data_IF_302463235623
#
_entry.id   IF_302463235623
#
_cell.length_a   1.000
_cell.length_b   1.000
_cell.length_c   1.000
_cell.angle_alpha   90.00
_cell.angle_beta   90.00
_cell.angle_gamma   90.00
#
_symmetry.space_group_name_H-M   'P 1'
#
loop_
_entity.id
_entity.type
_entity.pdbx_description
1 polymer ?
#
# COMPACT_ATOMS: atom_id res chain seq x y z
N UNK A 1 1.49 2.96 -40.69
CA UNK A 1 0.78 2.41 -39.66
C UNK A 1 1.07 2.93 -38.22
N UNK A 2 0.45 3.89 -37.26
CA UNK A 2 0.71 4.73 -36.14
C UNK A 2 1.33 3.40 -35.42
N UNK A 3 2.56 3.83 -34.63
CA UNK A 3 2.96 3.43 -33.51
C UNK A 3 2.18 3.19 -32.65
N UNK A 4 1.50 3.04 -31.85
CA UNK A 4 0.60 2.72 -30.90
C UNK A 4 1.34 3.28 -29.46
N UNK A 5 2.26 2.43 -29.49
CA UNK A 5 3.28 2.52 -27.63
C UNK A 5 3.55 4.12 -27.79
N UNK A 6 3.74 4.82 -28.88
CA UNK A 6 3.79 6.50 -28.63
C UNK A 6 2.90 7.33 -28.60
N UNK A 7 1.59 6.98 -28.78
CA UNK A 7 0.28 7.42 -28.92
C UNK A 7 0.11 8.26 -27.52
N UNK A 8 -0.21 9.58 -27.52
CA UNK A 8 -0.25 10.11 -26.45
C UNK A 8 -1.88 10.89 -26.70
N UNK A 9 -2.78 11.03 -26.02
CA UNK A 9 -4.04 11.73 -26.47
C UNK A 9 -4.19 13.01 -25.16
N UNK A 10 -4.54 14.12 -25.34
CA UNK A 10 -4.80 15.10 -24.41
C UNK A 10 -6.25 15.93 -24.78
N UNK A 11 -7.23 16.00 -23.89
CA UNK A 11 -8.25 17.15 -23.64
C UNK A 11 -8.31 18.17 -22.94
N UNK A 12 -8.64 19.00 -22.74
CA UNK A 12 -9.29 20.31 -21.88
C UNK A 12 -10.86 20.14 -21.75
N UNK A 13 -11.41 19.72 -20.70
CA UNK A 13 -12.61 20.22 -19.70
C UNK A 13 -12.26 21.32 -19.05
N UNK A 14 -13.17 22.31 -19.27
CA UNK A 14 -12.68 23.45 -18.17
C UNK A 14 -11.31 23.52 -17.80
N UNK A 15 -11.47 23.73 -16.46
CA UNK A 15 -9.72 23.82 -16.00
C UNK A 15 -9.07 22.49 -15.78
N UNK A 16 -9.22 21.08 -16.27
CA UNK A 16 -8.62 20.53 -16.07
C UNK A 16 -8.38 19.26 -17.53
N UNK A 17 -6.68 19.10 -17.51
CA UNK A 17 -6.47 18.34 -18.37
C UNK A 17 -6.50 16.85 -18.15
N UNK A 18 -7.08 15.97 -18.84
CA UNK A 18 -6.84 14.83 -19.12
C UNK A 18 -5.93 14.37 -20.43
N UNK A 19 -5.46 13.37 -19.56
CA UNK A 19 -4.18 12.90 -20.71
C UNK A 19 -4.48 11.13 -21.11
N UNK A 20 -4.31 10.64 -22.11
CA UNK A 20 -4.08 9.23 -21.83
C UNK A 20 -2.86 8.81 -22.74
N UNK A 21 -2.02 7.39 -22.34
CA UNK A 21 -1.49 6.76 -22.78
C UNK A 21 -1.32 5.04 -22.78
N UNK A 22 -1.24 4.54 -23.65
CA UNK A 22 -1.27 2.96 -23.61
C UNK A 22 -0.47 2.31 -22.68
N UNK A 23 -1.38 1.34 -21.70
CA UNK A 23 -0.67 1.14 -20.69
C UNK A 23 0.44 -0.46 -21.25
N UNK A 24 1.61 -0.15 -20.84
CA UNK A 24 2.74 -1.29 -20.98
C UNK A 24 2.17 -2.67 -20.71
N UNK A 25 1.22 -2.77 -19.70
CA UNK A 25 0.59 -3.74 -19.55
C UNK A 25 0.10 -5.05 -21.19
N UNK A 26 -0.29 -4.08 -21.86
CA UNK A 26 -1.01 -4.52 -23.21
C UNK A 26 0.20 -5.25 -23.95
N UNK A 27 1.43 -4.66 -23.96
CA UNK A 27 2.13 -5.59 -24.51
C UNK A 27 2.95 -6.95 -23.94
N UNK A 28 3.09 -6.51 -22.54
CA UNK A 28 3.92 -7.70 -21.97
C UNK A 28 3.42 -8.69 -21.54
N UNK A 29 1.76 -9.01 -21.32
CA UNK A 29 0.54 -10.05 -21.47
C UNK A 29 0.16 -10.09 -22.60
N UNK A 30 -0.17 -11.48 -22.98
CA UNK A 30 -0.39 -11.84 -24.12
C UNK A 30 -2.51 -11.77 -23.24
N UNK A 31 -2.91 -11.56 -24.31
CA UNK A 31 -4.59 -11.57 -24.55
C UNK A 31 -4.89 -10.62 -23.12
N UNK A 32 -4.05 -9.68 -22.86
CA UNK A 32 -4.90 -8.87 -21.84
C UNK A 32 -5.55 -7.67 -22.58
N UNK A 33 -5.50 -7.35 -24.01
CA UNK A 33 -6.68 -6.63 -24.57
C UNK A 33 -5.90 -4.84 -24.47
N UNK A 34 -6.76 -4.29 -24.84
CA UNK A 34 -5.35 -2.58 -25.17
C UNK A 34 -6.17 -2.32 -23.68
N UNK A 35 -5.58 -1.56 -23.54
CA UNK A 35 -5.79 -0.99 -21.97
C UNK A 35 -5.13 0.32 -22.27
N UNK A 36 -5.35 1.85 -21.58
CA UNK A 36 -5.11 3.02 -21.74
C UNK A 36 -5.11 3.34 -20.24
N UNK A 37 -3.99 4.21 -19.58
CA UNK A 37 -3.79 4.99 -18.48
C UNK A 37 -4.09 6.29 -18.58
N UNK A 38 -5.78 6.56 -18.21
CA UNK A 38 -6.01 8.28 -18.34
C UNK A 38 -5.46 8.99 -16.87
N UNK A 39 -4.73 10.09 -16.90
CA UNK A 39 -4.34 10.94 -16.10
C UNK A 39 -5.41 12.11 -15.87
N UNK A 40 -5.66 12.62 -14.53
CA UNK A 40 -6.28 13.99 -14.47
C UNK A 40 -5.44 14.50 -12.93
N UNK A 41 -4.97 15.72 -13.50
CA UNK A 41 -4.18 16.42 -13.00
C UNK A 41 -3.16 16.05 -12.27
N UNK A 42 -2.83 14.73 -12.80
CA UNK A 42 -1.56 14.26 -11.75
C UNK A 42 -1.49 12.40 -11.58
N UNK A 43 -3.00 12.50 -10.83
CA UNK A 43 -3.57 11.03 -10.23
C UNK A 43 -3.99 10.36 -11.83
N UNK A 44 -3.66 8.75 -11.87
CA UNK A 44 -3.31 7.96 -12.91
C UNK A 44 -4.78 6.84 -12.87
N UNK A 45 -5.35 6.82 -13.40
CA UNK A 45 -6.31 5.56 -13.61
C UNK A 45 -6.18 4.63 -14.61
N UNK A 46 -6.71 3.20 -14.61
CA UNK A 46 -6.41 2.45 -15.98
C UNK A 46 -8.08 2.01 -16.20
N UNK A 47 -7.64 2.32 -17.62
CA UNK A 47 -9.08 1.80 -18.57
C UNK A 47 -8.93 0.58 -19.40
N UNK A 48 -9.50 -0.38 -19.33
CA UNK A 48 -9.18 -1.41 -20.21
C UNK A 48 -10.72 -1.73 -21.36
N UNK A 49 -10.28 -1.83 -22.51
CA UNK A 49 -11.09 -2.08 -23.79
C UNK A 49 -11.58 -3.63 -23.51
N UNK A 50 -12.57 -3.80 -22.93
CA UNK A 50 -13.03 -5.16 -22.64
C UNK A 50 -13.24 -6.20 -24.10
N UNK A 51 -13.08 -5.46 -25.23
CA UNK A 51 -13.17 -6.32 -26.50
C UNK A 51 -12.33 -6.25 -27.59
N UNK A 52 -11.33 -5.13 -27.40
CA UNK A 52 -10.04 -4.94 -28.68
C UNK A 52 -8.84 -5.75 -28.06
N UNK A 53 -8.38 -6.74 -29.10
CA UNK A 53 -6.95 -7.05 -28.47
C UNK A 53 -5.95 -6.31 -29.21
N UNK A 54 -4.97 -6.07 -28.54
CA UNK A 54 -3.71 -5.22 -28.76
C UNK A 54 -3.28 -5.55 -30.02
N UNK A 55 -3.30 -6.54 -30.73
CA UNK A 55 -2.95 -6.78 -32.14
C UNK A 55 -3.93 -6.31 -32.67
N UNK A 56 -5.03 -5.86 -32.79
CA UNK A 56 -6.11 -5.54 -34.27
C UNK A 56 -6.29 -3.87 -33.18
N UNK A 57 -6.01 -3.51 -32.18
CA UNK A 57 -6.33 -2.42 -31.66
C UNK A 57 -5.53 -0.98 -32.84
N UNK A 58 -6.19 -0.40 -33.02
CA UNK A 58 -6.02 1.13 -34.04
C UNK A 58 -6.19 2.46 -32.81
N UNK A 59 -5.51 3.50 -33.23
CA UNK A 59 -5.98 4.75 -33.03
C UNK A 59 -7.08 5.31 -32.78
N UNK A 60 -8.03 4.63 -32.89
CA UNK A 60 -9.69 4.85 -33.25
C UNK A 60 -10.08 4.36 -32.19
N UNK A 61 -9.52 3.27 -31.69
CA UNK A 61 -9.80 2.44 -30.53
C UNK A 61 -9.36 3.05 -29.05
N UNK A 62 -8.30 3.62 -29.16
CA UNK A 62 -7.61 4.56 -28.23
C UNK A 62 -8.47 5.82 -28.00
N UNK A 63 -8.63 6.42 -29.18
CA UNK A 63 -9.71 7.70 -29.14
C UNK A 63 -11.02 7.51 -28.48
N UNK A 64 -11.52 6.39 -28.67
CA UNK A 64 -12.73 5.84 -28.58
C UNK A 64 -13.25 5.42 -26.96
N UNK A 65 -12.17 4.69 -26.62
CA UNK A 65 -12.07 4.73 -25.27
C UNK A 65 -11.40 5.17 -24.28
N UNK A 66 -10.52 6.77 -24.75
CA UNK A 66 -10.32 8.13 -24.09
C UNK A 66 -11.79 8.43 -24.15
N UNK A 67 -12.28 8.85 -25.10
CA UNK A 67 -13.39 9.63 -25.18
C UNK A 67 -14.86 8.90 -24.17
N UNK A 68 -14.81 7.64 -23.94
CA UNK A 68 -15.80 7.04 -23.28
C UNK A 68 -15.24 7.49 -21.55
N UNK A 69 -14.45 7.92 -21.19
CA UNK A 69 -14.18 8.38 -19.75
C UNK A 69 -15.24 9.94 -19.41
N UNK A 70 -15.65 10.29 -18.15
CA UNK A 70 -16.07 11.63 -18.37
C UNK A 70 -15.16 11.73 -16.98
N UNK A 71 -16.22 13.08 -16.43
CA UNK A 71 -15.43 14.15 -15.76
C UNK A 71 -17.13 14.47 -14.63
N UNK A 72 -16.87 14.41 -13.48
CA UNK A 72 -18.09 14.40 -12.56
C UNK A 72 -17.44 16.20 -11.35
N UNK A 73 -18.40 16.58 -10.85
CA UNK A 73 -17.71 17.06 -9.53
C UNK A 73 -17.45 16.54 -8.90
N UNK A 74 -15.98 16.80 -8.13
CA UNK A 74 -15.84 16.28 -6.43
C UNK A 74 -17.09 16.22 -5.68
N UNK A 75 -17.35 15.57 -5.22
CA UNK A 75 -18.28 14.95 -4.35
C UNK A 75 -18.32 16.32 -3.03
N UNK A 76 -17.25 16.54 -2.68
CA UNK A 76 -16.35 17.31 -1.76
C UNK A 76 -16.01 18.60 -1.59
N UNK A 77 -15.02 18.46 -3.02
CA UNK A 77 -14.45 20.34 -3.01
C UNK A 77 -15.17 20.94 -4.47
N UNK A 78 -15.94 19.91 -5.27
CA UNK A 78 -16.82 20.52 -6.32
C UNK A 78 -15.33 20.63 -7.51
N UNK A 79 -14.15 20.23 -7.53
CA UNK A 79 -13.11 19.75 -8.13
C UNK A 79 -13.43 18.81 -9.38
N UNK A 80 -12.87 18.71 -10.06
CA UNK A 80 -12.58 17.78 -11.44
C UNK A 80 -12.46 16.08 -10.80
N UNK A 81 -13.33 15.56 -10.69
CA UNK A 81 -12.85 13.87 -10.39
C UNK A 81 -13.62 12.92 -11.59
N UNK A 82 -13.06 11.78 -11.58
CA UNK A 82 -13.26 10.66 -12.49
C UNK A 82 -15.10 10.13 -12.53
N UNK A 83 -15.35 10.48 -13.44
CA UNK A 83 -16.90 9.70 -13.26
C UNK A 83 -16.91 7.75 -13.12
N UNK A 84 -17.18 7.52 -11.69
CA UNK A 84 -17.09 6.18 -11.63
C UNK A 84 -17.87 5.10 -12.94
N UNK A 85 -19.28 5.70 -12.86
CA UNK A 85 -19.91 5.41 -13.87
C UNK A 85 -19.16 4.40 -15.14
N UNK A 86 -17.78 5.37 -15.73
CA UNK A 86 -17.47 5.22 -17.04
C UNK A 86 -15.69 4.79 -16.43
N UNK A 87 -15.24 4.77 -15.56
CA UNK A 87 -13.73 4.62 -15.36
C UNK A 87 -14.27 3.68 -13.92
N UNK A 88 -13.85 1.95 -14.21
CA UNK A 88 -13.09 1.45 -12.85
C UNK A 88 -12.47 1.75 -12.02
N UNK A 89 -12.70 2.37 -10.66
CA UNK A 89 -11.98 3.37 -9.94
C UNK A 89 -12.96 3.34 -8.46
N UNK A 90 -11.76 3.30 -7.48
CA UNK A 90 -12.06 3.61 -5.91
C UNK A 90 -12.43 4.57 -5.62
N UNK A 91 -12.14 6.14 -6.44
CA UNK A 91 -12.05 7.15 -5.99
C UNK A 91 -13.63 7.75 -5.71
N UNK A 92 -14.30 7.05 -5.45
CA UNK A 92 -15.86 7.05 -5.06
C UNK A 92 -16.44 8.87 -5.64
N UNK A 93 -15.96 9.43 -6.64
CA UNK A 93 -16.29 10.52 -7.16
C UNK A 93 -15.43 11.60 -6.65
N UNK A 94 -15.05 11.06 -5.68
CA UNK A 94 -13.59 12.58 -5.39
C UNK A 94 -12.10 12.67 -6.03
N UNK A 95 -12.16 13.75 -5.91
CA UNK A 95 -10.80 14.48 -6.65
C UNK A 95 -9.71 13.56 -6.35
N UNK A 96 -8.52 13.55 -6.39
CA UNK A 96 -7.51 12.99 -6.01
C UNK A 96 -7.02 13.15 -5.08
N UNK A 97 -6.79 14.87 -4.56
CA UNK A 97 -6.68 15.46 -2.99
C UNK A 97 -7.84 15.01 -1.93
N UNK A 98 -8.97 14.91 -2.53
CA UNK A 98 -10.08 14.64 -1.35
C UNK A 98 -10.38 13.07 -1.44
N UNK A 99 -9.68 12.64 -2.14
CA UNK A 99 -9.31 10.76 -1.89
C UNK A 99 -8.51 10.11 -0.74
N UNK A 100 -7.50 11.03 -1.43
CA UNK A 100 -5.92 11.03 -0.44
C UNK A 100 -6.33 11.15 1.39
N UNK A 101 -7.33 12.66 1.62
CA UNK A 101 -7.63 13.06 2.36
C UNK A 101 -8.29 12.20 3.25
N UNK A 102 -9.52 11.61 2.30
CA UNK A 102 -10.33 10.07 2.93
C UNK A 102 -9.28 8.92 3.39
N UNK A 103 -8.18 8.60 2.17
CA UNK A 103 -7.38 6.90 2.51
C UNK A 103 -6.54 7.68 3.74
N UNK A 104 -5.74 8.63 4.17
CA UNK A 104 -5.15 9.09 4.98
C UNK A 104 -6.06 8.78 6.61
N UNK A 105 -7.54 9.59 6.33
CA UNK A 105 -8.19 9.41 7.78
C UNK A 105 -8.54 8.09 8.09
N UNK A 106 -8.89 7.34 7.12
CA UNK A 106 -9.36 5.80 7.43
C UNK A 106 -8.05 5.07 7.66
N UNK A 107 -7.17 5.30 7.48
CA UNK A 107 -5.96 4.86 7.91
C UNK A 107 -5.01 4.73 9.15
N UNK A 108 -5.37 6.30 9.29
CA UNK A 108 -5.03 6.74 11.06
C UNK A 108 -5.97 6.13 11.79
N UNK A 109 -7.48 5.83 11.51
CA UNK A 109 -8.41 5.10 12.48
C UNK A 109 -8.00 3.58 12.60
N UNK A 110 -7.52 3.06 11.74
CA UNK A 110 -7.23 1.54 11.75
C UNK A 110 -5.97 1.64 12.70
N UNK A 111 -5.01 2.36 11.89
CA UNK A 111 -3.65 2.46 12.88
C UNK A 111 -4.00 2.36 14.13
N UNK A 112 -4.88 3.62 15.26
CA UNK A 112 -5.82 3.70 16.53
C UNK A 112 -5.61 2.61 16.77
N UNK A 113 -7.00 1.68 16.27
CA UNK A 113 -7.44 0.54 16.62
C UNK A 113 -6.44 -0.67 16.93
N UNK A 114 -4.86 -0.79 15.45
CA UNK A 114 -4.36 -1.47 15.84
C UNK A 114 -3.29 -1.73 17.03
N UNK A 115 -2.63 0.13 17.15
CA UNK A 115 -2.50 0.52 18.45
C UNK A 115 -3.01 0.09 19.75
N UNK A 116 -4.31 0.18 19.49
CA UNK A 116 -5.09 0.01 21.18
C UNK A 116 -4.88 -1.36 21.24
N UNK A 117 -5.10 -2.49 20.51
CA UNK A 117 -5.11 -3.98 20.52
C UNK A 117 -3.78 -4.29 20.59
N UNK A 118 -2.66 -3.57 20.09
CA UNK A 118 -1.31 -4.34 20.67
C UNK A 118 -1.32 -3.58 21.90
N UNK A 119 -1.76 -2.51 22.87
CA UNK A 119 -1.14 -2.15 24.09
C UNK A 119 -2.07 -3.17 24.94
N UNK A 120 -3.37 -3.26 24.76
CA UNK A 120 -3.69 -4.25 25.54
C UNK A 120 -3.44 -5.57 25.68
N UNK A 121 -2.77 -6.30 24.28
CA UNK A 121 -2.54 -7.72 24.43
C UNK A 121 -1.04 -7.38 25.37
N UNK A 122 -0.68 -6.44 25.04
CA UNK A 122 1.29 -6.22 26.01
C UNK A 122 0.57 -6.35 27.51
N UNK A 123 -0.25 -5.19 27.77
CA UNK A 123 -0.63 -5.32 29.03
C UNK A 123 -1.10 -6.45 29.50
N UNK A 124 -1.69 -7.25 28.97
CA UNK A 124 -1.86 -8.67 29.22
C UNK A 124 -0.84 -9.40 29.42
N UNK A 125 0.22 -9.79 28.49
CA UNK A 125 1.46 -10.32 28.52
C UNK A 125 1.87 -10.03 30.03
N UNK A 126 2.12 -8.70 30.14
CA UNK A 126 2.85 -8.07 31.02
C UNK A 126 2.37 -8.12 32.63
N UNK A 127 1.12 -8.22 32.25
CA UNK A 127 0.19 -8.87 33.97
C UNK A 127 0.48 -10.33 34.20
N UNK A 128 0.07 -11.09 33.11
CA UNK A 128 0.68 -12.40 33.04
C UNK A 128 2.08 -12.74 33.82
N UNK A 129 2.93 -11.73 32.99
CA UNK A 129 4.71 -12.03 33.38
C UNK A 129 4.82 -11.60 35.16
N UNK A 130 4.58 -10.79 35.17
CA UNK A 130 4.60 -10.17 36.80
C UNK A 130 3.76 -11.46 37.86
N UNK A 131 2.24 -12.07 37.22
CA UNK A 131 2.04 -13.25 38.10
C UNK A 131 2.56 -13.96 38.32
N UNK A 132 3.63 -14.61 37.70
CA UNK A 132 4.72 -15.52 36.94
C UNK A 132 5.69 -15.01 37.99
N UNK A 133 6.19 -13.87 38.53
CA UNK A 133 7.32 -13.01 39.08
C UNK A 133 8.77 -12.86 38.55
N UNK A 134 8.34 -12.48 36.94
CA UNK A 134 9.09 -11.63 36.38
C UNK A 134 8.87 -10.64 36.32
N UNK A 135 10.21 -9.74 36.06
CA UNK A 135 10.27 -8.14 36.07
C UNK A 135 10.41 -7.08 34.80
N UNK A 136 11.10 -8.34 34.25
CA UNK A 136 11.96 -7.19 33.07
C UNK A 136 10.77 -8.34 31.39
N UNK A 137 10.82 -7.44 30.55
CA UNK A 137 10.39 -7.69 29.08
C UNK A 137 12.10 -7.72 28.26
N UNK A 138 12.13 -8.60 27.47
CA UNK A 138 13.07 -8.67 26.60
C UNK A 138 12.68 -8.57 25.24
N UNK A 139 13.06 -7.45 24.55
CA UNK A 139 13.16 -7.47 22.98
C UNK A 139 13.77 -7.50 21.78
N UNK A 140 14.37 -9.09 21.76
CA UNK A 140 15.53 -9.10 20.97
C UNK A 140 15.45 -10.14 19.79
N UNK A 141 16.35 -9.32 18.46
CA UNK A 141 17.28 -9.97 17.24
C UNK A 141 17.50 -11.13 17.25
N UNK A 142 17.16 -12.12 17.05
CA UNK A 142 17.99 -13.27 16.85
C UNK A 142 18.54 -13.32 15.35
N UNK A 143 20.19 -13.45 15.68
CA UNK A 143 20.89 -13.62 14.45
C UNK A 143 21.36 -14.69 13.77
N UNK A 144 20.89 -15.97 13.53
CA UNK A 144 21.40 -17.41 13.22
C UNK A 144 22.42 -17.34 12.67
N UNK A 145 23.44 -17.91 12.64
CA UNK A 145 24.77 -18.33 11.47
C UNK A 145 24.34 -18.53 10.27
N UNK A 146 23.10 -19.00 10.08
CA UNK A 146 22.52 -19.35 9.05
C UNK A 146 20.62 -19.11 8.87
N UNK A 147 20.38 -18.36 7.99
CA UNK A 147 19.25 -17.99 7.59
C UNK A 147 18.51 -16.44 8.32
N UNK A 148 17.35 -16.18 8.46
CA UNK A 148 17.06 -14.55 8.44
C UNK A 148 17.32 -14.60 10.24
N UNK A 149 17.16 -13.20 10.66
CA UNK A 149 16.90 -12.80 11.67
C UNK A 149 14.88 -12.83 12.07
N UNK A 150 14.98 -13.17 13.62
CA UNK A 150 14.02 -13.72 14.26
C UNK A 150 13.47 -12.79 15.44
N UNK A 151 12.58 -12.24 15.71
CA UNK A 151 12.31 -11.51 16.66
C UNK A 151 12.13 -12.13 17.94
N UNK A 152 11.72 -12.61 18.81
CA UNK A 152 11.85 -12.74 19.88
C UNK A 152 11.54 -12.00 21.05
N UNK A 153 10.20 -12.44 22.45
CA UNK A 153 10.12 -11.73 23.05
C UNK A 153 10.27 -12.55 24.30
N UNK A 154 10.59 -11.96 25.65
CA UNK A 154 10.45 -13.73 26.19
C UNK A 154 10.69 -12.77 27.95
N UNK A 155 10.44 -13.01 28.60
CA UNK A 155 10.33 -12.59 30.56
C UNK A 155 11.20 -12.91 31.00
N UNK A 156 11.91 -11.86 31.91
CA UNK A 156 12.93 -12.44 32.97
C UNK A 156 12.64 -11.54 33.78
N UNK A 157 13.76 -11.99 35.10
CA UNK A 157 13.85 -11.86 36.56
C UNK A 157 15.22 -10.43 36.68
N UNK A 158 15.97 -10.62 35.78
CA UNK A 158 16.84 -9.74 35.30
C UNK A 158 17.24 -9.25 34.62
N UNK A 159 17.83 -7.62 35.02
CA UNK A 159 18.31 -7.34 33.56
C UNK A 159 19.68 -6.94 32.98
N UNK A 160 20.13 -7.76 33.60
CA UNK A 160 21.56 -8.23 33.56
C UNK A 160 22.03 -8.99 32.43
N UNK A 161 22.67 -7.93 31.35
CA UNK A 161 23.36 -7.85 30.14
C UNK A 161 23.77 -9.09 29.97
N UNK A 162 24.73 -9.94 30.51
CA UNK A 162 25.24 -10.84 30.79
C UNK A 162 24.86 -12.06 30.47
N UNK A 163 23.37 -11.90 31.63
CA UNK A 163 22.45 -12.92 31.34
C UNK A 163 22.11 -13.37 30.22
N UNK A 164 21.41 -12.22 29.87
CA UNK A 164 20.47 -12.16 28.64
C UNK A 164 21.26 -12.68 26.88
N UNK A 165 22.62 -12.53 27.23
CA UNK A 165 23.20 -13.07 26.00
C UNK A 165 23.63 -14.49 26.35
N UNK A 166 23.53 -14.89 27.37
CA UNK A 166 24.04 -16.36 27.81
C UNK A 166 22.24 -16.90 27.30
N UNK A 167 21.17 -16.12 27.13
CA UNK A 167 19.95 -17.11 26.99
C UNK A 167 19.67 -16.26 25.46
N UNK A 168 20.76 -15.32 24.73
CA UNK A 168 20.44 -15.29 23.16
C UNK A 168 21.56 -16.62 22.61
N UNK A 169 22.05 -17.03 23.25
CA UNK A 169 23.34 -17.64 22.89
C UNK A 169 22.86 -19.03 22.60
N UNK A 170 22.03 -19.56 23.46
CA UNK A 170 20.93 -20.85 23.69
C UNK A 170 19.69 -21.00 22.77
N UNK A 171 19.50 -19.14 22.28
CA UNK A 171 18.50 -19.52 21.07
C UNK A 171 19.26 -19.89 19.45
N UNK A 172 20.53 -19.52 19.98
CA UNK A 172 21.24 -19.79 18.55
C UNK A 172 21.98 -18.38 17.72
N UNK A 173 21.74 -17.06 18.29
CA UNK A 173 21.85 -15.94 18.09
C UNK A 173 23.30 -15.65 17.84
N UNK A 174 24.22 -15.39 16.89
CA UNK A 174 25.33 -15.05 16.92
C UNK A 174 25.55 -13.48 17.42
N UNK A 175 24.68 -12.73 17.36
CA UNK A 175 24.76 -11.30 17.71
C UNK A 175 24.22 -11.15 19.21
N UNK A 176 24.13 -11.02 20.34
CA UNK A 176 24.14 -11.12 21.48
C UNK A 176 23.78 -9.89 22.33
N UNK A 177 24.03 -8.89 21.29
CA UNK A 177 23.43 -7.41 22.10
C UNK A 177 22.59 -6.58 21.28
N UNK A 178 21.75 -7.38 20.43
CA UNK A 178 21.09 -6.78 19.46
C UNK A 178 19.20 -7.13 20.10
N UNK A 179 19.01 -6.13 21.23
CA UNK A 179 17.99 -6.56 22.34
C UNK A 179 17.83 -4.93 23.46
N UNK A 180 16.28 -5.32 23.69
CA UNK A 180 16.15 -4.09 24.63
C UNK A 180 15.38 -4.84 25.87
N UNK A 181 15.77 -3.75 26.89
CA UNK A 181 15.09 -4.47 28.54
C UNK A 181 14.16 -3.36 28.84
N UNK A 182 13.07 -3.57 28.85
CA UNK A 182 12.06 -2.85 29.67
C UNK A 182 11.48 -3.56 30.89
N UNK A 183 11.62 -2.94 31.69
CA UNK A 183 11.16 -3.12 33.26
C UNK A 183 9.59 -3.05 33.22
N UNK A 184 8.98 -4.65 33.26
CA UNK A 184 7.39 -4.81 33.55
C UNK A 184 7.20 -3.84 35.11
#
# INVERSE_FOLDING_TARGET
MTDLRRLKLTRIEGTATLSCEISPCCFMYPNYGLQIGVSLNGSREAIKHGKVSMTSATGADVQALFDSVKLIECGECKGPAFDPATISTNARGLCPACMEKVSSAEFEEEMKLIEERERVATSRRHAHARARGFTHEVIAWLHPESGDDEAVIFHTKTDAKDEIEKILRKYGSVVTSDFTVTKL
#
